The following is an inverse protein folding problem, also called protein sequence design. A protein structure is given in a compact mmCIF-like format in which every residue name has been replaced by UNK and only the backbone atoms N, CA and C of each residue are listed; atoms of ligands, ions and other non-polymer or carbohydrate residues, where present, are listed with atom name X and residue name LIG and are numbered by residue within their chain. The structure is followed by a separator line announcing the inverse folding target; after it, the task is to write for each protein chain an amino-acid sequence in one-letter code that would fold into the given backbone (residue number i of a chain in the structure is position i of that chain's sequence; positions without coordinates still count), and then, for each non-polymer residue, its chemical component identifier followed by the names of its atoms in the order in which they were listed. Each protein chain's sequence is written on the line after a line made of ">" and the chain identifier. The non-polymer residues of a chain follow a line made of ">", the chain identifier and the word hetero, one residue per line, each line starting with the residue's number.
data_IF_872968106508
#
_entry.id   IF_872968106508
#
_cell.length_a   1.000
_cell.length_b   1.000
_cell.length_c   1.000
_cell.angle_alpha   90.00
_cell.angle_beta   90.00
_cell.angle_gamma   90.00
#
_symmetry.space_group_name_H-M   'P 1'
#
loop_
_entity.id
_entity.type
_entity.pdbx_description
1 polymer ?
#
# COMPACT_ATOMS: atom_id res chain seq x y z
N UNK A 1 0.57 -13.87 -4.46
CA UNK A 1 -0.50 -14.98 -4.87
C UNK A 1 -0.25 -16.57 -4.08
N UNK A 2 0.98 -17.31 -4.49
CA UNK A 2 1.23 -18.16 -3.28
C UNK A 2 0.19 -18.55 -1.96
N UNK A 3 0.77 -16.87 -1.03
CA UNK A 3 0.30 -16.87 0.17
C UNK A 3 -1.19 -16.69 0.03
N UNK A 4 -2.11 -16.17 -0.24
CA UNK A 4 -3.55 -15.67 -0.75
C UNK A 4 -4.38 -16.91 -0.61
N UNK A 5 -3.25 -17.72 -2.18
CA UNK A 5 -3.82 -18.80 -2.19
C UNK A 5 -3.91 -19.82 -0.83
N UNK A 6 -2.50 -19.90 -0.03
CA UNK A 6 -2.78 -20.38 1.13
C UNK A 6 -3.68 -20.01 2.49
N UNK A 7 -4.09 -18.72 2.25
CA UNK A 7 -4.99 -18.02 3.46
C UNK A 7 -6.37 -18.81 2.75
N UNK A 8 -7.00 -18.64 1.34
CA UNK A 8 -7.98 -19.02 0.87
C UNK A 8 -8.04 -20.80 0.61
N UNK A 9 -7.26 -21.25 1.43
CA UNK A 9 -7.17 -22.82 1.30
C UNK A 9 -7.26 -23.37 -0.10
N UNK A 10 -6.59 -22.63 -1.17
CA UNK A 10 -7.00 -22.97 -2.41
C UNK A 10 -6.46 -24.32 -3.35
N UNK A 11 -6.00 -24.99 -2.62
CA UNK A 11 -5.10 -26.11 -3.12
C UNK A 11 -5.83 -27.52 -2.42
N UNK A 12 -5.68 -28.22 -3.93
CA UNK A 12 -6.48 -29.61 -3.18
C UNK A 12 -5.23 -30.64 -2.88
N UNK A 13 -4.70 -29.97 -1.20
CA UNK A 13 -3.86 -30.67 -0.67
C UNK A 13 -4.53 -31.40 0.85
N UNK A 14 -3.60 -31.93 1.43
CA UNK A 14 -3.76 -32.62 2.71
C UNK A 14 -3.93 -31.19 3.65
N UNK A 15 -4.55 -31.36 5.19
CA UNK A 15 -5.17 -30.18 5.88
C UNK A 15 -3.77 -29.39 6.50
N UNK A 16 -3.03 -30.70 6.50
CA UNK A 16 -1.47 -29.67 6.98
C UNK A 16 -0.58 -29.18 5.98
N UNK A 17 -1.13 -29.28 4.87
CA UNK A 17 -0.23 -28.65 3.68
C UNK A 17 0.09 -27.01 3.88
N UNK A 18 1.66 -26.79 4.16
CA UNK A 18 1.72 -25.20 4.33
C UNK A 18 2.95 -24.82 3.29
N UNK A 19 3.21 -23.23 3.51
CA UNK A 19 3.87 -22.87 2.49
C UNK A 19 5.67 -23.92 2.53
N UNK A 20 5.91 -24.01 4.47
CA UNK A 20 6.82 -25.10 4.08
C UNK A 20 6.80 -26.31 3.32
N UNK A 21 5.93 -26.88 3.22
CA UNK A 21 5.68 -27.95 2.32
C UNK A 21 5.57 -27.92 1.42
N UNK A 22 4.82 -26.89 0.58
CA UNK A 22 5.12 -26.49 -0.94
C UNK A 22 6.88 -26.23 -1.61
N UNK A 23 7.54 -25.11 -0.87
CA UNK A 23 8.63 -24.96 -1.11
C UNK A 23 9.45 -26.18 -1.04
N UNK A 24 9.14 -26.89 -0.29
CA UNK A 24 10.24 -28.45 0.11
C UNK A 24 10.08 -29.40 -1.07
N UNK A 25 8.85 -29.39 -1.84
CA UNK A 25 8.79 -30.31 -2.51
C UNK A 25 9.66 -30.49 -3.81
N UNK A 26 9.93 -31.62 -3.71
CA UNK A 26 10.96 -31.96 -4.81
C UNK A 26 10.12 -32.89 -6.16
N UNK A 27 11.04 -31.70 -7.06
CA UNK A 27 9.80 -32.55 -8.59
C UNK A 27 10.47 -33.80 -8.48
N UNK A 28 9.36 -34.35 -9.05
CA UNK A 28 9.75 -35.99 -9.18
C UNK A 28 10.05 -35.94 -10.53
N UNK A 29 11.34 -37.50 -11.15
CA UNK A 29 11.79 -37.26 -12.04
C UNK A 29 10.42 -38.17 -13.75
N UNK A 30 10.04 -37.37 -13.61
CA UNK A 30 8.90 -37.18 -14.63
C UNK A 30 7.85 -36.32 -15.35
N UNK A 31 6.72 -36.49 -15.37
CA UNK A 31 6.17 -35.07 -15.93
C UNK A 31 5.86 -34.05 -14.60
N UNK A 32 5.97 -32.83 -15.39
CA UNK A 32 5.60 -31.51 -14.48
C UNK A 32 4.56 -31.93 -12.88
N UNK A 33 5.00 -31.89 -11.95
CA UNK A 33 4.05 -31.96 -11.19
C UNK A 33 3.04 -30.62 -10.50
N UNK A 34 1.72 -30.56 -11.49
CA UNK A 34 1.26 -29.26 -10.56
C UNK A 34 0.37 -29.23 -9.41
N UNK A 35 0.50 -28.68 -8.59
CA UNK A 35 -0.15 -28.54 -7.39
C UNK A 35 -1.62 -28.36 -7.58
N UNK A 36 -2.62 -29.00 -7.44
CA UNK A 36 -3.74 -28.88 -7.63
C UNK A 36 -4.64 -28.01 -7.33
N UNK A 37 -5.44 -27.40 -7.94
CA UNK A 37 -6.13 -26.53 -7.08
C UNK A 37 -7.75 -27.01 -6.70
N UNK A 38 -8.55 -26.44 -5.89
CA UNK A 38 -9.57 -27.08 -5.39
C UNK A 38 -10.51 -26.52 -6.45
N UNK A 39 -11.37 -27.71 -7.55
CA UNK A 39 -12.47 -27.19 -8.50
C UNK A 39 -13.70 -25.56 -8.34
N UNK A 40 -13.55 -25.98 -7.07
CA UNK A 40 -14.27 -24.45 -6.42
C UNK A 40 -13.18 -23.01 -6.42
N UNK A 41 -12.56 -23.10 -6.45
CA UNK A 41 -11.58 -21.97 -6.26
C UNK A 41 -11.05 -21.40 -7.59
N UNK A 42 -11.52 -22.23 -8.95
CA UNK A 42 -11.00 -22.03 -10.17
C UNK A 42 -11.39 -20.42 -10.89
N UNK A 43 -12.50 -20.52 -10.32
CA UNK A 43 -13.53 -19.27 -10.58
C UNK A 43 -13.25 -17.86 -10.14
N UNK A 44 -12.47 -18.02 -8.82
CA UNK A 44 -12.63 -17.65 -7.75
C UNK A 44 -11.33 -16.24 -7.71
N UNK A 45 -11.79 -14.67 -8.13
CA UNK A 45 -10.86 -13.90 -8.74
C UNK A 45 -9.42 -13.77 -7.41
N UNK A 46 -8.20 -13.94 -7.30
CA UNK A 46 -6.85 -13.86 -6.85
C UNK A 46 -7.02 -12.66 -6.03
N UNK A 47 -6.99 -11.52 -6.30
CA UNK A 47 -7.30 -10.52 -5.67
C UNK A 47 -9.10 -9.66 -5.71
N UNK A 48 -9.25 -9.44 -4.69
CA UNK A 48 -10.74 -9.16 -4.58
C UNK A 48 -10.94 -7.66 -3.47
N UNK A 49 -12.07 -7.62 -3.99
CA UNK A 49 -12.26 -6.10 -2.99
C UNK A 49 -12.49 -6.02 -1.88
N UNK A 50 -11.97 -4.98 -0.92
CA UNK A 50 -12.50 -5.32 0.17
C UNK A 50 -14.04 -4.83 1.00
N UNK A 51 -14.72 -5.67 1.61
CA UNK A 51 -15.84 -5.27 1.55
C UNK A 51 -16.16 -5.06 3.36
N UNK A 52 -17.02 -4.26 3.76
CA UNK A 52 -17.73 -4.17 5.14
C UNK A 52 -18.82 -4.69 5.24
N UNK A 53 -18.81 -5.64 6.68
CA UNK A 53 -19.67 -6.48 7.38
C UNK A 53 -19.94 -6.36 8.49
N UNK A 54 -20.49 -6.69 9.43
CA UNK A 54 -20.83 -6.44 11.15
C UNK A 54 -19.51 -6.61 11.32
N UNK A 55 -18.47 -7.74 11.14
CA UNK A 55 -17.38 -8.03 11.95
C UNK A 55 -16.26 -7.14 11.43
N UNK A 56 -16.56 -6.12 10.49
CA UNK A 56 -15.53 -5.15 10.51
C UNK A 56 -15.17 -4.70 8.45
N UNK A 57 -13.60 -4.83 8.79
CA UNK A 57 -13.69 -5.06 6.65
C UNK A 57 -13.09 -6.44 6.56
N UNK A 58 -13.26 -6.94 5.58
CA UNK A 58 -12.90 -8.54 5.25
C UNK A 58 -13.22 -8.80 3.32
N UNK A 59 -12.32 -9.79 3.36
CA UNK A 59 -11.99 -9.70 2.03
C UNK A 59 -13.69 -10.44 1.38
N UNK A 60 -13.88 -10.10 0.34
CA UNK A 60 -14.86 -10.42 -0.73
C UNK A 60 -14.61 -11.88 -1.09
N UNK A 61 -15.77 -12.41 -1.35
CA UNK A 61 -15.60 -13.93 -1.53
C UNK A 61 -15.46 -14.48 -2.73
N UNK A 62 -15.98 -13.33 -3.24
CA UNK A 62 -15.53 -13.35 -5.39
C UNK A 62 -15.94 -11.98 -6.21
N UNK A 63 -15.95 -11.15 -5.33
CA UNK A 63 -15.73 -9.73 -6.38
C UNK A 63 -14.65 -9.19 -6.70
N UNK A 64 -14.12 -9.27 -7.77
CA UNK A 64 -12.85 -9.09 -8.53
C UNK A 64 -11.97 -7.64 -7.82
N UNK A 65 -11.20 -7.52 -7.45
CA UNK A 65 -10.53 -5.74 -7.22
C UNK A 65 -10.27 -5.35 -8.66
N UNK A 66 -11.35 -4.29 -8.52
CA UNK A 66 -10.99 -3.64 -9.29
C UNK A 66 -10.05 -2.85 -10.66
N UNK A 67 -9.72 -2.74 -11.58
CA UNK A 67 -8.62 -1.93 -12.49
C UNK A 67 -8.44 -0.59 -11.61
N UNK A 68 -9.27 -0.06 -11.38
CA UNK A 68 -9.26 1.34 -11.45
C UNK A 68 -9.00 1.85 -10.00
N UNK A 69 -9.41 0.62 -8.86
CA UNK A 69 -8.80 0.84 -7.63
C UNK A 69 -7.17 0.23 -7.83
N UNK A 70 -6.73 -0.71 -8.29
CA UNK A 70 -5.39 -1.22 -8.18
C UNK A 70 -4.76 -0.08 -9.03
N UNK A 71 -5.27 0.20 -10.37
CA UNK A 71 -3.75 1.34 -10.62
C UNK A 71 -3.79 2.69 -9.28
N UNK A 72 -5.21 3.26 -9.21
CA UNK A 72 -5.39 4.20 -8.54
C UNK A 72 -4.38 3.92 -6.96
N UNK A 73 -4.00 2.48 -6.75
CA UNK A 73 -3.23 2.19 -5.30
C UNK A 73 -1.48 2.47 -6.32
N UNK A 74 -1.10 2.22 -7.35
CA UNK A 74 -0.10 2.07 -8.14
C UNK A 74 0.41 3.45 -8.15
N UNK A 75 -0.80 4.17 -8.67
CA UNK A 75 -0.11 6.06 -8.67
C UNK A 75 0.25 6.68 -7.55
N UNK A 76 -0.50 6.62 -6.39
CA UNK A 76 -0.28 7.16 -4.85
C UNK A 76 0.96 6.57 -4.64
N UNK A 77 1.52 5.16 -4.80
CA UNK A 77 2.58 4.71 -4.12
C UNK A 77 3.51 5.04 -5.36
N UNK A 78 3.33 5.87 -6.80
CA UNK A 78 4.84 6.22 -6.96
C UNK A 78 5.31 7.52 -6.84
N UNK A 79 3.70 8.32 -6.47
CA UNK A 79 3.70 9.67 -5.72
C UNK A 79 4.55 9.66 -4.49
N UNK A 80 4.13 8.77 -3.50
CA UNK A 80 4.54 8.13 -2.30
C UNK A 80 5.86 8.11 -2.28
N UNK A 81 6.88 7.46 -3.14
CA UNK A 81 7.83 6.93 -3.39
C UNK A 81 8.69 8.12 -3.94
N UNK A 82 8.29 9.46 -4.34
CA UNK A 82 9.04 10.10 -5.20
C UNK A 82 9.46 10.27 -6.91
N UNK A 83 8.36 9.53 -7.14
CA UNK A 83 8.81 9.29 -9.03
C UNK A 83 8.39 10.29 -9.62
N UNK A 84 9.35 10.67 -10.45
CA UNK A 84 9.59 11.87 -11.32
C UNK A 84 8.14 11.79 -12.79
N UNK A 85 8.20 10.33 -12.83
CA UNK A 85 7.25 9.63 -13.86
C UNK A 85 5.74 9.12 -13.14
N UNK A 86 4.62 9.42 -13.30
CA UNK A 86 3.41 8.51 -13.03
C UNK A 86 3.77 6.55 -12.83
N UNK A 87 3.89 6.03 -12.22
CA UNK A 87 4.41 4.65 -11.74
C UNK A 87 2.74 3.64 -12.42
N UNK A 88 2.56 3.32 -12.79
CA UNK A 88 1.42 2.53 -13.58
C UNK A 88 1.78 0.95 -13.67
N UNK A 89 0.80 -0.18 -14.41
CA UNK A 89 1.02 -1.49 -14.25
C UNK A 89 1.67 -1.42 -15.84
N UNK A 90 1.47 -0.84 -16.44
CA UNK A 90 2.71 -0.63 -17.86
C UNK A 90 3.97 -0.35 -17.52
N UNK A 91 4.51 0.29 -16.84
CA UNK A 91 5.88 0.81 -15.85
C UNK A 91 6.48 -0.63 -15.78
N UNK A 92 5.95 -1.78 -14.79
CA UNK A 92 6.45 -2.78 -14.28
C UNK A 92 6.79 -3.82 -15.86
N UNK A 93 5.76 -3.59 -16.45
CA UNK A 93 5.20 -4.48 -17.94
C UNK A 93 6.70 -4.60 -18.88
N UNK A 94 6.79 -3.13 -18.66
CA UNK A 94 8.15 -2.17 -19.96
C UNK A 94 9.56 -2.66 -18.89
N UNK A 95 9.43 -2.27 -17.53
CA UNK A 95 10.81 -3.02 -16.37
C UNK A 95 11.08 -4.58 -16.98
N UNK A 96 10.36 -5.08 -16.82
CA UNK A 96 10.27 -6.54 -17.20
C UNK A 96 10.72 -7.11 -18.61
N UNK A 97 10.00 -6.66 -19.30
CA UNK A 97 10.46 -6.56 -20.95
C UNK A 97 11.55 -6.40 -20.84
N UNK A 98 12.40 -4.93 -20.39
CA UNK A 98 13.81 -4.62 -20.98
C UNK A 98 14.40 -5.28 -20.23
N UNK A 99 14.42 -5.84 -19.19
CA UNK A 99 15.07 -6.81 -18.33
C UNK A 99 15.99 -7.98 -19.26
N UNK A 100 14.52 -8.56 -19.53
CA UNK A 100 15.16 -9.68 -20.30
C UNK A 100 15.61 -9.44 -21.33
N UNK A 101 14.97 -8.43 -22.42
CA UNK A 101 15.93 -7.93 -23.67
C UNK A 101 17.53 -7.38 -23.12
N UNK A 102 17.68 -7.04 -22.03
CA UNK A 102 19.13 -6.20 -21.57
C UNK A 102 19.67 -7.70 -21.15
N UNK A 103 19.80 -8.91 -20.89
CA UNK A 103 20.50 -10.02 -20.12
C UNK A 103 21.30 -10.95 -21.35
N UNK A 104 22.34 -10.10 -21.66
CA UNK A 104 23.67 -10.34 -22.59
C UNK A 104 24.62 -9.86 -22.56
N UNK A 105 25.27 -10.36 -21.97
CA UNK A 105 26.86 -10.47 -21.85
C UNK A 105 27.68 -12.09 -22.87
N UNK A 106 26.42 -12.43 -23.02
CA UNK A 106 27.00 -14.23 -23.54
C UNK A 106 25.80 -14.45 -24.25
N UNK A 107 24.60 -14.50 -24.54
CA UNK A 107 23.75 -15.48 -25.33
C UNK A 107 23.03 -14.61 -26.44
N UNK A 108 22.53 -15.13 -28.00
CA UNK A 108 21.75 -14.53 -29.27
C UNK A 108 21.10 -13.57 -28.87
N UNK A 109 20.99 -12.79 -29.37
CA UNK A 109 20.03 -11.34 -29.04
C UNK A 109 18.40 -11.79 -29.73
N UNK A 110 18.40 -13.25 -31.15
CA UNK A 110 17.35 -14.08 -31.11
C UNK A 110 16.35 -14.68 -30.23
N UNK A 111 17.24 -15.15 -29.24
CA UNK A 111 16.58 -16.17 -28.62
C UNK A 111 16.05 -15.72 -27.43
N UNK A 112 16.71 -14.06 -26.96
CA UNK A 112 15.52 -13.63 -26.06
C UNK A 112 14.10 -12.63 -26.85
N UNK A 113 13.73 -12.68 -27.95
CA UNK A 113 12.92 -11.78 -28.32
C UNK A 113 11.46 -13.00 -28.16
N UNK A 114 12.23 -14.84 -28.56
CA UNK A 114 11.06 -14.88 -28.45
C UNK A 114 10.45 -15.31 -26.44
N UNK A 115 11.37 -15.62 -26.09
CA UNK A 115 11.00 -15.75 -24.62
C UNK A 115 10.28 -14.10 -23.96
N UNK A 116 10.83 -13.35 -24.27
CA UNK A 116 10.59 -11.61 -24.02
C UNK A 116 8.92 -11.87 -24.52
N UNK A 117 8.79 -12.37 -25.59
CA UNK A 117 7.42 -12.13 -26.43
C UNK A 117 6.51 -12.98 -25.96
N UNK A 118 6.98 -14.31 -25.41
CA UNK A 118 6.13 -14.95 -23.86
C UNK A 118 5.68 -14.53 -23.00
N UNK A 119 6.49 -14.21 -22.47
CA UNK A 119 6.57 -13.72 -21.12
C UNK A 119 5.47 -12.79 -21.14
N UNK A 120 5.58 -11.36 -22.15
CA UNK A 120 5.15 -10.25 -22.14
C UNK A 120 3.51 -11.24 -23.06
N UNK A 121 3.75 -12.02 -23.38
CA UNK A 121 2.16 -12.00 -24.82
C UNK A 121 2.34 -11.41 -25.78
N UNK A 122 3.47 -11.08 -26.62
CA UNK A 122 3.48 -10.55 -27.57
C UNK A 122 3.38 -11.51 -28.81
N UNK A 123 2.81 -11.15 -29.85
CA UNK A 123 2.67 -12.49 -30.78
C UNK A 123 4.07 -11.94 -31.60
N UNK A 124 4.64 -13.34 -32.87
CA UNK A 124 5.25 -13.20 -33.66
C UNK A 124 5.74 -11.83 -33.83
N UNK A 125 7.29 -11.58 -33.77
CA UNK A 125 7.91 -10.12 -34.00
C UNK A 125 7.85 -9.44 -32.86
N UNK A 126 8.58 -8.30 -32.98
CA UNK A 126 9.57 -7.62 -32.06
C UNK A 126 8.67 -6.02 -31.86
N UNK A 127 7.93 -6.14 -32.87
CA UNK A 127 7.19 -4.64 -33.44
C UNK A 127 6.50 -3.51 -32.01
N UNK A 128 5.57 -4.64 -31.36
CA UNK A 128 5.09 -4.07 -29.92
C UNK A 128 5.95 -3.95 -29.26
N UNK A 129 7.21 -5.05 -28.80
CA UNK A 129 8.18 -4.37 -27.65
C UNK A 129 8.90 -2.71 -28.40
N UNK A 130 9.31 -2.93 -29.67
CA UNK A 130 10.23 -2.21 -29.98
C UNK A 130 9.51 -0.57 -29.67
N UNK A 131 7.99 -0.64 -30.50
CA UNK A 131 7.47 0.71 -30.64
C UNK A 131 6.77 0.82 -28.91
N UNK A 132 6.38 0.24 -28.21
CA UNK A 132 6.22 0.62 -26.85
C UNK A 132 6.85 -0.01 -25.82
N UNK A 133 7.55 -0.88 -25.61
CA UNK A 133 8.17 -1.26 -24.51
C UNK A 133 9.87 -0.91 -24.30
N UNK A 134 10.69 -0.56 -25.19
CA UNK A 134 12.03 -0.96 -25.36
C UNK A 134 12.14 0.82 -24.93
N UNK A 135 13.20 0.83 -23.86
CA UNK A 135 13.75 1.82 -23.38
C UNK A 135 14.09 2.64 -23.92
N UNK A 136 13.36 4.26 -23.73
CA UNK A 136 14.10 5.52 -24.72
C UNK A 136 15.60 5.79 -24.38
N UNK A 137 16.01 5.17 -23.25
CA UNK A 137 17.14 6.04 -22.27
C UNK A 137 17.91 4.95 -22.99
N UNK A 138 18.98 5.32 -24.31
CA UNK A 138 19.88 4.70 -24.85
C UNK A 138 21.12 4.04 -23.84
N UNK A 139 21.56 2.39 -23.39
CA UNK A 139 22.27 2.15 -22.36
C UNK A 139 23.60 2.32 -23.39
N UNK A 140 24.10 2.55 -24.19
CA UNK A 140 25.05 2.76 -24.91
C UNK A 140 25.57 3.78 -25.30
N UNK A 141 27.14 4.71 -24.90
CA UNK A 141 27.63 5.86 -25.12
C UNK A 141 27.76 5.85 -26.56
N UNK A 142 26.99 6.39 -27.19
CA UNK A 142 26.82 6.27 -28.68
C UNK A 142 28.23 6.99 -29.23
N UNK A 143 28.68 8.02 -29.22
CA UNK A 143 29.81 8.87 -29.05
C UNK A 143 30.65 8.17 -29.21
N UNK A 144 31.71 7.06 -27.87
CA UNK A 144 32.29 6.15 -27.99
C UNK A 144 31.89 5.04 -29.26
N UNK A 145 31.23 4.23 -29.10
CA UNK A 145 30.72 3.39 -30.48
C UNK A 145 31.00 4.07 -31.75
N UNK A 146 31.06 4.86 -31.97
CA UNK A 146 30.79 5.89 -33.08
C UNK A 146 32.46 6.54 -33.23
N UNK A 147 33.31 6.60 -32.32
CA UNK A 147 34.85 6.72 -32.47
C UNK A 147 35.67 5.83 -32.08
N UNK A 148 34.97 4.23 -31.89
CA UNK A 148 35.57 3.24 -31.72
C UNK A 148 36.47 2.86 -30.33
N UNK A 149 35.86 3.66 -29.09
CA UNK A 149 36.50 3.57 -28.06
C UNK A 149 35.81 2.65 -26.86
N UNK A 150 36.36 2.09 -26.22
CA UNK A 150 35.61 1.56 -25.28
C UNK A 150 34.60 1.94 -24.67
N UNK A 151 33.29 1.63 -24.49
CA UNK A 151 32.39 2.25 -23.74
C UNK A 151 31.95 1.12 -22.62
N UNK A 152 31.48 2.56 -21.43
CA UNK A 152 31.38 1.97 -20.38
C UNK A 152 30.04 1.99 -19.83
N UNK A 153 29.23 0.14 -20.76
CA UNK A 153 28.15 -0.02 -20.80
C UNK A 153 27.40 -0.03 -19.23
N UNK A 154 28.32 -0.40 -18.12
CA UNK A 154 27.74 -0.68 -17.26
C UNK A 154 27.06 0.59 -16.27
N UNK A 155 27.71 1.67 -16.20
CA UNK A 155 27.56 3.10 -15.92
C UNK A 155 26.28 3.53 -16.94
N UNK A 156 25.83 3.26 -18.16
CA UNK A 156 25.15 3.64 -19.04
C UNK A 156 23.98 3.04 -18.42
N UNK A 157 24.00 1.43 -18.02
CA UNK A 157 23.06 0.44 -17.80
C UNK A 157 22.27 1.57 -16.86
N UNK A 158 23.13 1.72 -15.46
CA UNK A 158 22.99 2.12 -13.92
C UNK A 158 22.24 3.64 -14.21
N UNK A 159 22.54 3.79 -15.25
CA UNK A 159 21.82 5.61 -15.24
C UNK A 159 20.48 5.29 -15.79
N UNK A 160 20.25 4.10 -16.40
CA UNK A 160 19.29 4.14 -17.26
C UNK A 160 18.12 3.06 -16.21
N UNK A 161 18.21 3.11 -15.15
CA UNK A 161 17.63 2.23 -13.77
C UNK A 161 16.25 3.08 -13.57
N UNK A 162 15.16 2.15 -13.45
CA UNK A 162 14.14 2.69 -12.85
C UNK A 162 14.47 3.33 -11.34
N UNK A 163 14.80 3.36 -10.67
CA UNK A 163 15.08 3.55 -9.78
C UNK A 163 15.91 4.73 -9.31
N UNK A 164 16.77 5.45 -10.40
CA UNK A 164 17.01 6.90 -10.76
C UNK A 164 15.80 7.56 -11.02
N UNK A 165 14.67 7.09 -11.59
CA UNK A 165 13.67 7.98 -11.55
C UNK A 165 13.06 8.76 -10.35
N UNK A 166 13.30 8.26 -8.96
CA UNK A 166 12.97 8.01 -7.56
C UNK A 166 14.00 9.32 -6.63
N UNK A 167 13.46 10.69 -6.71
CA UNK A 167 13.62 11.60 -6.11
C UNK A 167 13.30 11.93 -4.51
N UNK A 168 14.27 11.25 -3.35
CA UNK A 168 13.32 11.19 -1.94
C UNK A 168 13.06 12.48 -1.56
N UNK A 169 13.63 14.12 -2.45
CA UNK A 169 13.07 15.87 -1.86
C UNK A 169 12.40 15.93 -3.13
N UNK A 170 11.90 15.41 -3.59
CA UNK A 170 10.88 15.47 -4.53
C UNK A 170 9.81 15.80 -3.91
N UNK A 171 8.92 16.88 -3.69
CA UNK A 171 7.36 17.19 -2.75
C UNK A 171 6.29 16.00 -2.85
N UNK A 172 6.24 15.60 -1.72
CA UNK A 172 5.07 14.67 -1.62
C UNK A 172 4.02 14.46 -1.18
N UNK A 173 4.00 15.45 -0.67
CA UNK A 173 2.20 16.17 0.57
C UNK A 173 2.80 17.63 0.21
N UNK A 174 1.22 18.32 0.05
CA UNK A 174 1.20 19.60 0.27
C UNK A 174 1.84 20.11 1.82
N UNK A 175 2.19 21.40 2.13
CA UNK A 175 2.61 21.63 3.31
C UNK A 175 1.09 22.57 4.43
N UNK A 176 0.94 22.66 5.58
CA UNK A 176 0.13 23.48 5.85
C UNK A 176 -0.58 24.66 5.57
N UNK A 177 0.38 25.32 5.11
CA UNK A 177 0.42 26.78 4.31
C UNK A 177 -0.11 26.43 2.96
N UNK A 178 0.05 25.40 2.11
CA UNK A 178 0.04 25.39 0.71
C UNK A 178 -1.54 24.74 0.99
N UNK A 179 -1.43 23.81 2.03
CA UNK A 179 -3.33 23.41 2.30
C UNK A 179 -4.19 24.13 2.93
N UNK A 180 -3.45 25.70 3.21
CA UNK A 180 -4.62 26.34 3.89
C UNK A 180 -4.90 27.32 2.72
N UNK A 181 -4.33 27.88 1.82
CA UNK A 181 -3.88 28.20 0.15
C UNK A 181 -5.33 27.56 -0.68
N UNK A 182 -5.40 25.98 -0.73
CA UNK A 182 -6.72 25.46 -1.19
C UNK A 182 -7.42 25.83 -0.31
N UNK A 183 -7.96 25.82 1.11
CA UNK A 183 -9.15 26.57 1.56
C UNK A 183 -9.25 27.54 1.15
N UNK A 184 -8.53 28.52 0.59
CA UNK A 184 -9.13 29.84 0.52
C UNK A 184 -9.56 30.22 -0.70
N UNK A 185 -9.60 28.70 -1.87
CA UNK A 185 -10.14 29.07 -3.16
C UNK A 185 -11.39 29.54 -2.93
N UNK A 186 -12.00 30.29 -3.64
CA UNK A 186 -12.97 30.98 -4.37
C UNK A 186 -14.53 29.84 -4.28
N UNK A 187 -14.03 28.86 -4.78
CA UNK A 187 -15.09 27.90 -5.10
C UNK A 187 -15.13 27.01 -3.95
N UNK A 188 -13.87 26.87 -2.97
CA UNK A 188 -14.12 26.42 -1.77
C UNK A 188 -14.42 26.67 -0.98
N UNK A 189 -14.47 28.41 -0.75
CA UNK A 189 -14.73 29.38 -0.02
C UNK A 189 -16.29 29.34 0.14
N UNK A 190 -17.05 29.68 -1.23
CA UNK A 190 -18.28 29.06 -1.51
C UNK A 190 -19.78 28.11 -1.26
N UNK A 191 -18.81 26.67 -1.67
CA UNK A 191 -19.73 25.56 -0.97
C UNK A 191 -19.20 25.58 0.43
N UNK A 192 -18.41 26.06 1.36
CA UNK A 192 -17.75 25.84 2.87
C UNK A 192 -19.67 26.91 2.96
N UNK A 193 -19.46 28.11 2.50
CA UNK A 193 -20.51 29.03 3.56
C UNK A 193 -22.38 28.48 2.93
N UNK A 194 -21.95 27.57 1.72
CA UNK A 194 -23.38 27.10 1.17
C UNK A 194 -23.72 25.87 2.62
N UNK A 195 -22.72 25.17 2.58
CA UNK A 195 -22.74 24.15 4.05
C UNK A 195 -23.12 24.72 5.09
N UNK A 196 -22.48 25.94 5.20
CA UNK A 196 -22.67 26.49 6.85
C UNK A 196 -24.35 27.17 6.92
N UNK A 197 -24.65 27.31 5.75
CA UNK A 197 -26.24 27.97 5.55
C UNK A 197 -27.21 26.57 5.74
N UNK A 198 -26.68 26.19 4.79
CA UNK A 198 -27.91 24.63 5.22
C UNK A 198 -27.68 23.78 6.96
N UNK A 199 -25.95 23.81 6.99
CA UNK A 199 -26.32 23.36 8.37
C UNK A 199 -27.10 24.33 9.69
N UNK A 200 -26.76 25.52 9.17
CA UNK A 200 -27.71 26.63 10.14
C UNK A 200 -29.06 26.52 10.00
N UNK A 201 -29.70 26.47 8.53
CA UNK A 201 -31.12 25.83 8.91
C UNK A 201 -31.25 24.91 9.34
N UNK A 202 -31.09 23.58 9.06
CA UNK A 202 -31.17 22.33 9.91
C UNK A 202 -31.04 22.56 11.39
N UNK A 203 -30.41 23.41 11.51
CA UNK A 203 -29.83 23.63 13.06
C UNK A 203 -31.13 24.26 13.84
N UNK A 204 -31.78 25.27 12.83
CA UNK A 204 -32.84 25.76 13.35
C UNK A 204 -33.98 25.18 13.79
N UNK A 205 -34.54 24.09 12.41
CA UNK A 205 -35.71 23.61 12.48
C UNK A 205 -35.38 22.15 12.89
N UNK A 206 -34.42 21.30 12.86
CA UNK A 206 -34.49 20.25 13.38
C UNK A 206 -33.61 20.13 14.74
N UNK A 207 -33.04 20.97 15.23
CA UNK A 207 -32.40 21.37 16.09
C UNK A 207 -30.96 20.53 16.17
N UNK A 208 -30.94 19.51 15.66
CA UNK A 208 -29.72 18.62 15.35
C UNK A 208 -29.70 18.04 13.66
N UNK A 209 -28.44 18.46 12.99
CA UNK A 209 -28.33 17.47 11.73
C UNK A 209 -28.67 16.04 11.57
N UNK A 210 -29.16 15.29 12.57
CA UNK A 210 -29.58 13.76 12.37
C UNK A 210 -30.72 13.63 12.18
N UNK A 211 -31.39 14.70 12.91
CA UNK A 211 -32.73 14.89 12.92
C UNK A 211 -33.55 15.19 11.30
N UNK A 212 -32.75 16.01 10.74
CA UNK A 212 -32.80 16.27 9.71
C UNK A 212 -33.18 14.88 8.65
N UNK A 213 -32.36 14.16 8.65
CA UNK A 213 -32.43 12.51 7.90
C UNK A 213 -33.81 12.13 7.37
N UNK A 214 -33.45 12.23 5.96
CA UNK A 214 -34.86 11.84 5.16
C UNK A 214 -35.41 13.36 4.43
N UNK A 215 -35.19 14.66 5.17
CA UNK A 215 -35.46 15.43 4.57
C UNK A 215 -34.88 16.16 3.23
N UNK A 216 -35.67 16.52 2.30
CA UNK A 216 -34.22 17.46 1.28
C UNK A 216 -33.56 18.33 1.76
N UNK A 217 -33.57 19.00 2.42
CA UNK A 217 -32.68 19.72 3.25
C UNK A 217 -31.11 18.85 3.20
N UNK A 218 -31.34 17.70 4.56
CA UNK A 218 -30.25 17.13 4.40
C UNK A 218 -29.82 16.32 3.29
N UNK A 219 -30.57 16.23 2.15
CA UNK A 219 -29.61 15.78 1.12
C UNK A 219 -29.03 16.48 0.62
N UNK A 220 -29.04 18.28 0.57
CA UNK A 220 -28.73 19.03 -0.31
C UNK A 220 -27.52 19.23 0.72
N UNK A 221 -27.67 19.09 1.88
CA UNK A 221 -26.25 19.34 3.18
C UNK A 221 -25.32 18.24 2.61
N UNK A 222 -25.95 16.91 2.67
CA UNK A 222 -25.09 15.70 1.97
C UNK A 222 -23.56 16.19 0.71
N UNK A 223 -25.05 16.34 -0.20
CA UNK A 223 -24.37 16.72 -1.64
C UNK A 223 -23.29 17.86 -1.26
N UNK A 224 -23.86 19.11 -0.48
CA UNK A 224 -22.62 20.00 -1.06
C UNK A 224 -21.46 19.86 -0.23
N UNK A 225 -21.53 18.90 1.08
CA UNK A 225 -20.58 18.53 1.97
C UNK A 225 -19.43 17.43 1.17
N UNK A 226 -20.15 16.67 0.31
CA UNK A 226 -19.48 15.62 -0.66
C UNK A 226 -18.92 16.60 -1.72
N UNK A 227 -19.27 17.14 -2.27
CA UNK A 227 -18.96 18.24 -3.36
C UNK A 227 -17.68 18.96 -2.94
N UNK A 228 -17.63 19.90 -1.50
CA UNK A 228 -17.00 20.52 -0.88
C UNK A 228 -15.66 19.65 -0.56
N UNK A 229 -15.38 18.56 -0.38
CA UNK A 229 -14.40 17.27 0.25
C UNK A 229 -13.88 17.01 -1.46
N UNK A 230 -14.73 16.71 -1.88
CA UNK A 230 -14.29 16.51 -3.92
C UNK A 230 -13.47 17.73 -4.39
N UNK A 231 -13.60 18.86 -4.07
CA UNK A 231 -13.08 20.07 -4.64
C UNK A 231 -12.19 20.33 -3.84
N UNK A 232 -11.93 20.33 -2.62
CA UNK A 232 -10.79 20.61 -2.21
C UNK A 232 -9.35 19.54 -2.44
N UNK A 233 -9.66 18.09 -2.60
CA UNK A 233 -9.33 17.24 -2.95
C UNK A 233 -8.73 17.14 -4.63
N UNK A 234 -9.55 17.56 -5.25
CA UNK A 234 -9.12 18.19 -6.46
C UNK A 234 -8.01 19.04 -6.45
N UNK A 235 -8.17 20.35 -5.79
CA UNK A 235 -7.20 21.45 -5.75
C UNK A 235 -6.21 21.19 -5.30
N UNK A 236 -5.98 20.51 -4.09
CA UNK A 236 -5.05 19.74 -3.65
C UNK A 236 -4.05 19.15 -4.43
N UNK A 237 -4.87 17.97 -5.34
CA UNK A 237 -3.81 17.09 -5.85
C UNK A 237 -3.46 17.89 -7.09
N UNK A 238 -4.05 19.10 -7.54
CA UNK A 238 -4.08 19.90 -8.75
C UNK A 238 -2.21 21.02 -8.33
N UNK A 239 -2.58 21.55 -6.86
CA UNK A 239 -1.47 22.34 -6.40
C UNK A 239 -0.31 21.31 -6.61
N UNK A 240 -0.15 20.41 -5.89
CA UNK A 240 0.76 19.46 -5.66
C UNK A 240 1.69 18.76 -6.71
N UNK A 241 0.95 18.74 -7.88
CA UNK A 241 0.73 18.23 -8.99
C UNK A 241 1.82 19.70 -9.99
N UNK A 242 1.48 21.06 -9.69
CA UNK A 242 2.05 22.11 -10.33
C UNK A 242 3.32 21.94 -9.73
N UNK A 243 3.52 22.32 -7.95
CA UNK A 243 4.80 22.11 -6.83
C UNK A 243 6.06 21.24 -7.92
N UNK A 244 5.40 20.10 -7.88
CA UNK A 244 6.04 18.73 -8.10
C UNK A 244 6.60 19.20 -9.66
N UNK A 245 5.97 19.96 -11.07
CA UNK A 245 6.33 19.89 -11.99
C UNK A 245 7.43 21.26 -12.28
N UNK A 246 7.11 22.15 -11.21
CA UNK A 246 8.08 23.38 -10.65
C UNK A 246 9.53 22.66 -10.58
N UNK A 247 9.20 22.15 -9.38
CA UNK A 247 10.47 20.86 -8.78
C UNK A 247 10.78 20.31 -9.58
N UNK A 248 10.69 19.25 -10.68
CA UNK A 248 11.13 18.43 -11.63
C UNK A 248 12.29 19.21 -12.52
N UNK A 249 11.52 21.05 -12.89
CA UNK A 249 12.33 21.83 -13.57
C UNK A 249 13.58 22.61 -13.38
N UNK A 250 13.84 23.00 -11.54
CA UNK A 250 14.58 23.48 -11.37
C UNK A 250 15.61 23.03 -10.58
N UNK A 251 15.38 21.47 -9.63
CA UNK A 251 15.86 20.99 -8.84
C UNK A 251 17.13 20.72 -9.93
N UNK A 252 17.17 20.09 -10.85
CA UNK A 252 18.37 20.03 -11.90
C UNK A 252 19.76 20.99 -11.91
N UNK A 253 18.80 21.97 -11.81
CA UNK A 253 19.48 23.03 -12.65
C UNK A 253 20.22 23.93 -11.06
N UNK A 254 19.44 23.68 -10.05
CA UNK A 254 20.24 23.41 -8.45
C UNK A 254 21.24 23.05 -8.25
N UNK A 255 21.06 22.21 -8.07
CA UNK A 255 22.12 20.63 -8.21
C UNK A 255 23.65 21.11 -8.95
N UNK A 256 23.35 21.12 -10.31
CA UNK A 256 24.50 22.07 -10.83
C UNK A 256 25.22 22.98 -10.79
N UNK A 257 24.03 24.02 -9.99
CA UNK A 257 24.68 25.21 -10.01
C UNK A 257 25.75 24.84 -8.53
N UNK A 258 25.34 24.32 -7.60
CA UNK A 258 25.82 23.71 -6.48
C UNK A 258 27.27 23.10 -6.23
N UNK A 259 27.47 22.20 -7.37
CA UNK A 259 28.25 21.48 -7.67
C UNK A 259 29.15 22.24 -8.75
N UNK A 260 28.78 22.95 -9.50
CA UNK A 260 29.94 24.48 -9.97
C UNK A 260 30.35 25.45 -9.11
N UNK A 261 29.97 25.91 -8.02
CA UNK A 261 30.14 26.63 -7.12
C UNK A 261 31.27 25.98 -5.98
N UNK A 262 31.39 24.24 -5.89
CA UNK A 262 32.20 23.65 -4.94
C UNK A 262 31.91 23.46 -4.06
N UNK A 263 30.20 23.56 -3.64
CA UNK A 263 29.02 23.46 -3.03
C UNK A 263 28.96 21.95 -2.54
N UNK A 264 29.65 20.61 -2.83
CA UNK A 264 29.54 19.38 -2.59
C UNK A 264 29.14 19.60 -1.33
N UNK A 265 28.26 18.75 -0.86
CA UNK A 265 27.73 18.05 -0.05
C UNK A 265 28.60 16.43 0.05
N UNK A 266 29.77 16.72 0.95
CA UNK A 266 30.37 16.09 1.63
C UNK A 266 29.30 14.91 2.05
N UNK A 267 28.34 14.04 1.35
CA UNK A 267 27.49 12.99 1.76
C UNK A 267 28.06 11.64 1.18
N UNK A 268 28.72 11.55 0.48
CA UNK A 268 29.62 10.22 0.63
C UNK A 268 29.58 9.45 1.80
N UNK A 269 29.21 9.84 2.95
CA UNK A 269 29.55 9.17 4.34
C UNK A 269 27.99 9.34 4.99
N UNK A 270 26.41 10.21 4.51
CA UNK A 270 25.86 10.03 5.37
C UNK A 270 24.80 9.20 4.81
N UNK A 271 24.09 8.14 5.25
CA UNK A 271 22.78 7.66 4.55
C UNK A 271 21.66 8.84 6.03
N UNK A 272 22.22 9.97 6.43
CA UNK A 272 21.65 10.46 7.76
C UNK A 272 21.60 11.60 7.46
N UNK A 273 21.34 12.42 6.31
CA UNK A 273 21.38 14.17 6.41
C UNK A 273 20.14 14.31 5.79
N UNK A 274 18.97 14.62 6.87
CA UNK A 274 18.54 15.77 6.31
C UNK A 274 17.10 16.28 6.03
N UNK A 275 16.48 15.36 5.37
CA UNK A 275 15.22 14.52 4.88
C UNK A 275 14.58 15.08 6.56
N UNK A 276 13.46 16.07 6.37
CA UNK A 276 12.46 16.35 7.34
C UNK A 276 12.44 15.03 8.01
N UNK A 277 12.68 14.73 9.46
CA UNK A 277 12.35 13.33 10.26
C UNK A 277 10.78 12.77 9.19
N UNK A 278 10.40 12.33 8.29
CA UNK A 278 9.36 11.63 7.81
C UNK A 278 8.84 11.42 9.20
N UNK A 279 8.38 11.55 10.46
CA UNK A 279 8.11 10.77 11.52
C UNK A 279 7.23 9.58 11.53
N UNK A 280 7.86 8.42 10.86
CA UNK A 280 7.29 7.07 10.65
C UNK A 280 6.45 6.79 11.80
N UNK A 281 5.04 6.74 11.81
CA UNK A 281 4.49 6.07 12.76
C UNK A 281 5.00 4.66 12.71
N UNK A 282 4.97 4.15 13.62
CA UNK A 282 5.71 2.94 13.58
C UNK A 282 4.55 2.06 13.63
N UNK A 283 4.72 1.37 12.19
CA UNK A 283 4.36 0.12 11.75
C UNK A 283 3.48 -0.74 13.02
N UNK A 284 1.83 -0.74 13.10
CA UNK A 284 1.73 -1.34 14.36
C UNK A 284 1.70 -3.07 14.42
N UNK A 285 1.11 -3.29 13.29
CA UNK A 285 0.93 -5.17 12.96
C UNK A 285 2.55 -5.19 12.83
N UNK A 286 3.14 -6.23 13.70
CA UNK A 286 4.36 -7.04 13.54
C UNK A 286 4.47 -7.75 11.90
N UNK A 287 3.64 -8.42 11.91
CA UNK A 287 3.46 -9.18 10.28
C UNK A 287 3.65 -7.97 9.15
N UNK A 288 3.58 -6.96 8.95
CA UNK A 288 3.60 -5.85 8.10
C UNK A 288 4.52 -5.26 8.08
N UNK A 289 5.26 -5.16 9.91
CA UNK A 289 6.75 -4.54 9.82
C UNK A 289 7.21 -5.02 8.97
N UNK A 290 7.30 -6.72 10.12
CA UNK A 290 8.30 -7.68 8.78
C UNK A 290 8.21 -7.66 7.47
N UNK A 291 7.00 -7.84 6.79
CA UNK A 291 6.87 -8.06 5.51
C UNK A 291 7.21 -6.42 4.92
N UNK A 292 7.47 -4.94 5.19
CA UNK A 292 8.09 -3.79 5.09
C UNK A 292 9.49 -4.10 4.88
N UNK A 293 9.97 -4.29 5.86
CA UNK A 293 11.34 -4.87 6.71
C UNK A 293 12.25 -5.60 5.25
N UNK A 294 11.11 -7.04 4.95
CA UNK A 294 11.72 -7.68 4.03
C UNK A 294 11.72 -7.42 2.74
N UNK A 295 10.59 -6.36 2.43
CA UNK A 295 10.30 -5.94 0.91
C UNK A 295 11.61 -4.31 0.86
N UNK A 296 12.50 -4.43 1.66
CA UNK A 296 13.54 -3.24 1.68
C UNK A 296 15.07 -3.96 0.93
N UNK A 297 14.88 -5.11 1.14
CA UNK A 297 16.33 -6.40 1.01
C UNK A 297 16.42 -6.23 -0.44
N UNK A 298 17.82 -6.33 -0.90
CA UNK A 298 17.79 -6.67 -2.21
C UNK A 298 17.69 -8.53 -2.48
N UNK A 299 17.03 -8.83 -3.58
CA UNK A 299 16.77 -10.41 -3.38
C UNK A 299 17.80 -11.15 -3.57
N UNK A 300 18.89 -10.67 -4.73
CA UNK A 300 20.00 -11.00 -5.44
C UNK A 300 20.92 -11.33 -3.97
N UNK A 301 20.78 -10.89 -2.32
CA UNK A 301 21.53 -11.20 -1.56
C UNK A 301 20.67 -12.71 -0.88
N UNK A 302 19.55 -13.35 -1.74
CA UNK A 302 19.10 -14.29 -1.47
C UNK A 302 19.33 -15.71 -1.98
N UNK A 303 20.32 -15.91 -1.62
CA UNK A 303 20.92 -17.51 -2.48
C UNK A 303 20.51 -18.40 -1.81
N UNK A 304 20.39 -19.80 -2.42
CA UNK A 304 20.05 -20.97 -1.84
C UNK A 304 19.01 -21.17 -0.70
N UNK A 305 19.45 -22.31 0.50
CA UNK A 305 18.68 -22.84 1.60
C UNK A 305 17.76 -21.59 2.30
N UNK A 306 19.17 -20.69 2.55
CA UNK A 306 18.53 -18.84 2.98
C UNK A 306 17.45 -18.47 2.26
N UNK A 307 17.51 -18.01 0.96
CA UNK A 307 16.42 -17.96 0.21
C UNK A 307 15.27 -18.74 0.47
N UNK A 308 15.11 -19.84 0.43
CA UNK A 308 14.03 -20.55 0.56
C UNK A 308 13.79 -20.16 2.02
N UNK A 309 14.27 -20.29 3.02
CA UNK A 309 13.91 -19.73 4.64
C UNK A 309 12.75 -18.56 4.01
N UNK A 310 13.50 -17.10 3.93
CA UNK A 310 13.12 -16.45 3.89
C UNK A 310 11.56 -16.07 2.97
N UNK A 311 11.41 -17.10 1.68
CA UNK A 311 10.25 -16.72 1.23
C UNK A 311 9.51 -17.69 1.65
N UNK A 312 9.67 -18.72 2.81
CA UNK A 312 8.74 -19.19 3.56
C UNK A 312 8.37 -18.16 4.72
N UNK A 313 9.09 -17.79 5.36
CA UNK A 313 8.73 -16.64 6.41
C UNK A 313 7.74 -15.38 5.78
N UNK A 314 8.49 -15.24 4.77
CA UNK A 314 7.68 -14.07 3.92
C UNK A 314 5.79 -14.42 3.72
N UNK A 315 5.93 -15.81 3.46
CA UNK A 315 4.69 -15.90 2.65
C UNK A 315 3.64 -16.45 4.14
N UNK A 316 4.74 -17.10 5.46
CA UNK A 316 3.80 -16.77 6.22
C UNK A 316 3.20 -15.54 7.33
N UNK A 317 4.24 -14.23 7.01
CA UNK A 317 3.35 -13.25 7.88
C UNK A 317 2.83 -13.04 6.79
N UNK A 318 2.50 -12.74 5.58
CA UNK A 318 1.59 -12.45 4.31
C UNK A 318 0.52 -13.25 4.67
N UNK A 319 0.17 -14.07 4.92
CA UNK A 319 -1.07 -15.17 5.58
C UNK A 319 -1.38 -14.89 6.51
N UNK A 320 -0.72 -14.44 7.81
CA UNK A 320 -0.92 -14.00 9.00
C UNK A 320 -1.24 -12.72 9.00
N UNK A 321 -0.61 -11.55 7.84
CA UNK A 321 -1.44 -10.17 7.50
C UNK A 321 -2.57 -10.43 7.17
N UNK A 322 -3.16 -11.27 6.33
CA UNK A 322 -4.25 -11.65 5.94
C UNK A 322 -5.43 -11.40 7.05
N UNK A 323 -5.15 -12.27 8.01
CA UNK A 323 -5.87 -12.30 9.06
C UNK A 323 -5.92 -11.11 10.03
N UNK A 324 -5.11 -9.96 10.18
CA UNK A 324 -4.65 -8.65 11.06
C UNK A 324 -5.47 -7.64 9.92
N UNK A 325 -6.09 -6.65 11.35
CA UNK A 325 -6.99 -5.18 10.72
C UNK A 325 -6.59 -4.28 11.55
N UNK A 326 -5.72 -3.27 10.72
CA UNK A 326 -5.67 -1.75 11.35
C UNK A 326 -6.57 -0.98 11.19
N UNK A 327 -7.15 -0.19 12.52
CA UNK A 327 -7.92 1.20 11.97
C UNK A 327 -7.20 2.21 11.23
N UNK A 328 -7.53 2.82 10.02
CA UNK A 328 -7.24 3.76 9.83
C UNK A 328 -6.90 5.08 10.56
N UNK A 329 -5.95 5.11 11.37
CA UNK A 329 -6.06 6.69 11.98
C UNK A 329 -6.75 7.89 11.22
N UNK A 330 -7.50 7.88 11.41
CA UNK A 330 -8.06 9.34 11.91
C UNK A 330 -7.30 10.20 12.42
N UNK A 331 -6.39 10.96 11.41
CA UNK A 331 -5.36 12.22 11.63
C UNK A 331 -5.78 12.60 13.11
N UNK A 332 -6.18 12.52 14.11
CA UNK A 332 -6.27 13.18 15.33
C UNK A 332 -4.92 13.78 15.47
N UNK A 333 -4.89 15.39 15.50
CA UNK A 333 -3.66 15.98 15.43
C UNK A 333 -2.95 15.94 17.28
N UNK A 334 -2.14 14.94 17.14
CA UNK A 334 -1.60 14.48 18.13
C UNK A 334 -0.09 13.90 17.61
N UNK A 335 1.07 15.06 17.58
CA UNK A 335 2.53 14.52 17.05
C UNK A 335 3.02 12.91 17.84
N UNK A 336 3.46 12.14 17.13
CA UNK A 336 3.95 10.70 17.49
C UNK A 336 5.55 11.25 18.10
N UNK A 337 5.77 10.69 19.22
CA UNK A 337 6.78 10.27 19.96
C UNK A 337 7.97 10.05 19.12
N UNK A 338 9.40 10.43 18.83
CA UNK A 338 10.48 10.21 18.58
C UNK A 338 10.70 8.24 18.25
N UNK A 339 10.60 8.07 17.58
CA UNK A 339 11.11 6.69 17.61
C UNK A 339 12.69 6.52 16.39
N UNK A 340 13.79 6.06 17.04
CA UNK A 340 15.07 6.20 16.02
C UNK A 340 15.31 4.99 15.73
N UNK A 341 14.88 4.96 14.16
CA UNK A 341 15.60 3.95 13.61
C UNK A 341 16.85 3.67 13.34
N UNK A 342 17.37 2.54 13.97
CA UNK A 342 18.73 2.12 13.51
C UNK A 342 19.09 1.30 11.89
N UNK A 343 19.47 2.08 11.27
CA UNK A 343 19.97 1.64 10.09
C UNK A 343 21.04 0.52 10.32
N UNK A 344 21.29 -0.57 11.11
CA UNK A 344 22.01 -1.66 10.88
C UNK A 344 21.18 -3.05 9.80
N UNK A 345 22.52 -3.33 9.30
CA UNK A 345 21.89 -4.77 8.43
C UNK A 345 21.45 -6.03 9.13
N UNK A 346 21.03 -6.04 10.26
CA UNK A 346 20.31 -6.48 10.85
C UNK A 346 19.25 -7.72 10.10
N UNK A 347 19.30 -8.82 10.81
CA UNK A 347 17.94 -10.20 10.11
C UNK A 347 16.78 -8.73 10.48
N UNK A 348 15.74 -9.26 9.68
CA UNK A 348 14.40 -8.73 10.11
C UNK A 348 14.02 -9.27 11.31
N UNK A 349 13.51 -8.68 12.44
CA UNK A 349 13.23 -9.36 13.47
C UNK A 349 11.95 -9.78 13.30
N UNK A 350 11.77 -10.82 13.86
CA UNK A 350 10.86 -12.19 13.54
C UNK A 350 9.75 -11.33 15.02
N UNK A 351 8.59 -11.50 13.86
CA UNK A 351 7.43 -10.76 14.66
C UNK A 351 6.91 -11.61 15.77
N UNK A 352 7.67 -10.52 17.09
CA UNK A 352 6.91 -11.72 18.15
C UNK A 352 4.99 -11.83 18.01
N UNK A 353 5.19 -12.74 17.94
CA UNK A 353 3.53 -12.86 18.04
C UNK A 353 2.60 -12.96 19.02
N UNK A 354 1.76 -11.86 19.17
CA UNK A 354 0.95 -12.24 20.19
C UNK A 354 0.65 -13.60 20.42
N UNK A 355 0.73 -14.88 21.36
CA UNK A 355 0.16 -15.75 21.55
C UNK A 355 -1.65 -15.54 21.39
N UNK A 356 -2.12 -16.04 20.89
CA UNK A 356 -3.81 -16.60 20.92
C UNK A 356 -3.46 -17.65 22.19
N UNK A 357 -3.79 -16.71 23.42
CA UNK A 357 -3.91 -17.14 24.60
C UNK A 357 -5.84 -17.43 24.57
N UNK A 358 -5.77 -19.13 24.43
CA UNK A 358 -6.76 -20.07 24.76
C UNK A 358 -7.33 -19.33 25.80
N UNK A 359 -8.69 -19.05 26.22
CA UNK A 359 -9.23 -18.27 27.22
C UNK A 359 -10.08 -19.16 27.96
N UNK A 360 -9.90 -19.24 29.35
CA UNK A 360 -11.34 -20.13 30.50
C UNK A 360 -12.12 -19.31 30.68
N UNK A 361 -11.60 -18.10 30.82
CA UNK A 361 -12.23 -17.25 32.16
C UNK A 361 -13.26 -15.46 30.44
N UNK A 362 -14.30 -15.62 30.28
CA UNK A 362 -15.06 -14.23 30.02
C UNK A 362 -14.31 -13.25 30.51
N UNK A 363 -13.88 -12.02 29.35
CA UNK A 363 -13.33 -11.04 28.86
C UNK A 363 -13.84 -9.92 30.22
N UNK A 364 -13.14 -9.28 31.33
CA UNK A 364 -13.57 -8.47 31.80
C UNK A 364 -13.29 -6.86 30.77
N UNK A 365 -14.29 -6.48 30.60
CA UNK A 365 -14.57 -5.04 29.90
C UNK A 365 -14.30 -3.52 30.84
N UNK A 366 -13.24 -3.08 30.89
CA UNK A 366 -13.41 -1.84 31.69
C UNK A 366 -13.95 -0.46 31.47
N UNK A 367 -14.61 0.11 32.20
CA UNK A 367 -14.79 1.25 31.73
C UNK A 367 -15.26 2.09 30.30
N UNK A 368 -14.44 3.04 29.59
CA UNK A 368 -14.82 3.41 28.29
C UNK A 368 -13.91 2.54 27.25
N UNK A 369 -14.36 1.34 27.69
CA UNK A 369 -13.91 0.31 26.75
C UNK A 369 -15.30 -0.34 25.97
N UNK A 370 -14.75 -0.77 24.30
CA UNK A 370 -15.64 -1.00 23.63
C UNK A 370 -15.23 -2.59 23.67
N UNK A 371 -16.13 -3.37 23.63
CA UNK A 371 -16.35 -4.79 24.09
C UNK A 371 -16.15 -5.86 22.61
N UNK A 372 -16.88 -5.16 21.78
CA UNK A 372 -16.29 -6.15 20.67
C UNK A 372 -15.01 -5.66 20.26
N UNK A 373 -14.12 -4.49 20.11
CA UNK A 373 -12.88 -4.26 19.84
C UNK A 373 -11.70 -5.19 20.71
N UNK A 374 -12.52 -5.04 22.45
CA UNK A 374 -11.78 -6.01 23.02
C UNK A 374 -11.60 -7.89 22.55
N UNK A 375 -12.64 -8.14 22.28
CA UNK A 375 -12.83 -9.66 21.86
C UNK A 375 -12.32 -9.64 20.67
N UNK A 376 -11.84 -8.81 19.31
CA UNK A 376 -11.75 -8.62 18.13
C UNK A 376 -10.37 -9.05 18.14
N UNK A 377 -9.62 -10.44 17.66
CA UNK A 377 -8.15 -10.96 17.90
C UNK A 377 -7.27 -10.75 16.31
N UNK A 378 -8.32 -9.66 15.67
CA UNK A 378 -7.50 -9.27 14.28
C UNK A 378 -7.20 -7.77 14.80
N UNK A 379 -7.19 -7.39 15.14
CA UNK A 379 -7.22 -5.89 15.91
C UNK A 379 -5.99 -6.08 16.74
N UNK A 380 -4.74 -4.73 16.58
CA UNK A 380 -4.09 -4.46 17.66
C UNK A 380 -3.78 -4.43 18.97
N UNK A 381 -3.46 -5.09 19.93
CA UNK A 381 -3.69 -4.97 21.55
C UNK A 381 -4.21 -3.56 22.22
N UNK A 382 -3.10 -2.75 21.35
CA UNK A 382 -3.31 -1.10 21.64
C UNK A 382 -5.02 -0.74 21.23
N UNK A 383 -5.50 -1.52 19.99
CA UNK A 383 -6.48 -1.06 19.92
C UNK A 383 -7.58 -1.30 20.74
N UNK A 384 -7.39 -3.69 20.95
CA UNK A 384 -8.21 -3.93 21.50
C UNK A 384 -8.98 -3.70 22.96
N UNK A 385 -7.68 -2.67 23.45
CA UNK A 385 -7.48 -2.60 24.88
C UNK A 385 -8.07 -0.66 25.12
N UNK A 386 -8.12 -0.27 23.94
CA UNK A 386 -8.33 1.29 23.72
C UNK A 386 -9.78 1.79 24.61
N UNK A 387 -8.93 2.61 25.29
CA UNK A 387 -10.41 3.64 26.69
C UNK A 387 -10.99 4.90 25.27
N UNK A 388 -12.27 4.98 25.44
CA UNK A 388 -12.24 6.04 24.54
C UNK A 388 -12.16 6.96 25.91
N UNK A 389 -12.28 8.85 25.78
CA UNK A 389 -12.24 9.66 26.49
C UNK A 389 -13.54 9.87 26.57
N UNK A 390 -14.76 9.77 26.25
CA UNK A 390 -15.81 10.23 27.05
C UNK A 390 -16.70 9.03 26.47
N UNK A 391 -18.07 8.68 27.16
CA UNK A 391 -19.44 7.97 27.26
C UNK A 391 -19.39 7.93 25.49
N UNK A 392 -19.85 9.16 24.95
CA UNK A 392 -20.33 10.05 23.96
C UNK A 392 -19.83 9.73 22.75
N UNK A 393 -18.56 9.27 22.86
CA UNK A 393 -17.20 9.15 21.65
C UNK A 393 -17.25 7.68 21.99
N UNK A 394 -17.75 6.79 22.87
CA UNK A 394 -17.61 5.50 22.72
C UNK A 394 -19.06 5.10 22.28
N UNK A 395 -19.94 5.45 22.20
CA UNK A 395 -21.47 5.34 22.26
C UNK A 395 -21.14 5.58 20.20
N UNK A 396 -20.87 6.55 19.88
CA UNK A 396 -20.97 6.58 18.50
C UNK A 396 -19.92 5.77 17.68
N UNK A 397 -18.93 5.27 18.34
CA UNK A 397 -18.37 4.32 17.95
C UNK A 397 -18.77 3.08 17.30
N UNK A 398 -19.42 2.17 19.03
CA UNK A 398 -20.17 1.57 18.93
C UNK A 398 -21.36 1.09 17.93
N UNK A 399 -22.07 2.64 17.47
CA UNK A 399 -23.12 2.68 16.64
C UNK A 399 -22.64 2.22 15.44
N UNK A 400 -21.29 3.44 15.02
CA UNK A 400 -21.00 3.36 13.48
C UNK A 400 -20.64 2.25 13.01
N UNK A 401 -19.48 1.31 13.96
CA UNK A 401 -18.38 0.44 13.84
C UNK A 401 -19.11 -0.60 13.99
N UNK A 402 -20.25 -0.56 15.22
CA UNK A 402 -20.10 -2.39 15.02
C UNK A 402 -21.81 -2.47 15.08
N UNK A 403 -22.42 -1.56 15.49
CA UNK A 403 -24.37 -1.99 15.15
C UNK A 403 -24.86 -1.29 14.08
N UNK A 404 -24.57 -0.45 13.20
CA UNK A 404 -25.01 -0.28 11.88
C UNK A 404 -25.03 -0.93 10.92
N UNK A 405 -24.51 -2.19 11.68
CA UNK A 405 -24.89 -3.42 10.55
C UNK A 405 -26.17 -4.69 10.79
N UNK A 406 -26.33 -4.04 12.00
CA UNK A 406 -27.53 -4.51 12.47
C UNK A 406 -28.88 -3.97 12.53
N UNK A 407 -30.27 -4.79 11.84
CA UNK A 407 -31.37 -4.36 11.57
C UNK A 407 -31.82 -3.78 13.41
N UNK A 408 -33.31 -3.34 13.37
CA UNK A 408 -33.86 -3.25 14.32
C UNK A 408 -34.03 -4.45 15.46
N UNK A 409 -34.16 -5.41 14.89
CA UNK A 409 -34.39 -6.77 15.48
C UNK A 409 -33.60 -7.61 15.16
N UNK A 410 -32.52 -7.42 15.14
CA UNK A 410 -31.37 -8.66 14.17
C UNK A 410 -30.44 -8.46 15.70
N UNK A 411 -30.73 -9.86 16.06
CA UNK A 411 -30.25 -10.55 17.33
C UNK A 411 -28.30 -10.40 17.35
N UNK A 412 -27.88 -9.74 17.98
CA UNK A 412 -26.68 -8.72 18.50
C UNK A 412 -26.24 -9.71 19.37
N UNK A 413 -25.08 -11.02 18.08
CA UNK A 413 -24.57 -11.86 19.10
C UNK A 413 -23.37 -11.27 20.38
N UNK A 414 -23.46 -12.11 21.40
CA UNK A 414 -21.84 -11.49 22.30
C UNK A 414 -20.80 -11.61 21.71
N UNK A 415 -19.66 -10.56 21.39
CA UNK A 415 -18.90 -10.62 20.78
C UNK A 415 -18.01 -11.59 21.33
N UNK A 416 -17.70 -12.13 23.24
CA UNK A 416 -17.04 -13.05 23.86
C UNK A 416 -17.86 -14.79 24.06
N UNK A 417 -17.43 -15.08 22.98
CA UNK A 417 -18.32 -16.40 23.22
C UNK A 417 -18.01 -17.25 24.37
N UNK A 418 -16.69 -17.09 25.72
CA UNK A 418 -16.98 -17.22 26.39
C UNK A 418 -17.98 -16.90 28.14
N UNK A 419 -18.52 -15.87 27.49
CA UNK A 419 -19.24 -15.48 28.26
C UNK A 419 -20.62 -15.73 28.15
N UNK A 420 -21.35 -16.67 27.33
CA UNK A 420 -22.48 -16.44 26.72
C UNK A 420 -22.53 -18.43 26.79
N UNK A 421 -21.34 -19.03 26.96
CA UNK A 421 -21.32 -20.76 27.39
C UNK A 421 -22.19 -21.04 28.72
N UNK A 422 -23.52 -21.26 28.41
CA UNK A 422 -24.93 -21.46 29.22
C UNK A 422 -26.15 -22.15 28.44
#
# INVERSE_FOLDING_TARGET
>A
MISIAFEDEAYNAPKDFSPRHLFALRAKKGPCQIVPWKQKMLDIPVFRRAIKTKDGVETSKDAPLPYNQYHGWLVLLGVALGFIYTLTTYCLRRALGNAINGKTRNDDPNSNAAVRNLVLDHGTGSEIFERNYISRTIRYFTQDQFWGRSSDHESARTASQIGLLRDPDRPRKLSAEQGQQVRQDPEVRELAAVRGRLRAQIEEVFGVIEMAKGEPIYNDYQAVKASLAATIRKKERALLKRIQEEYDLNAPVLAIQQQLNGEQSDDDDDDDKGGIPTETVPIRIAERRYIAECAVRDPSVLRDQKGYAFHVEFSTNLIALCKRRDRRQVTTRCSPELASVKTTLDSPRLPEREPIVKRDNPLKCQDWQCLFCLASYDLPLEERKRKYKRKYTLQKHVDRCRLEYYGPDDPIPCPDGHACVD
#
